data_IF_327332127889
#
_entry.id   IF_327332127889
#
_cell.length_a   1.000
_cell.length_b   1.000
_cell.length_c   1.000
_cell.angle_alpha   90.00
_cell.angle_beta   90.00
_cell.angle_gamma   90.00
#
_symmetry.space_group_name_H-M   'P 1'
#
loop_
_entity.id
_entity.type
_entity.pdbx_description
1 polymer ?
#
# COMPACT_ATOMS: atom_id res chain seq x y z
N UNK A 1 -8.32 -11.40 -6.28
CA UNK A 1 -9.77 -10.77 -5.64
C UNK A 1 -11.10 -11.16 -5.22
N UNK A 2 -11.52 -11.34 -4.04
CA UNK A 2 -13.07 -11.48 -4.10
C UNK A 2 -13.60 -10.25 -3.85
N UNK A 3 -15.08 -10.25 -4.29
CA UNK A 3 -16.18 -9.12 -4.54
C UNK A 3 -16.22 -8.64 -3.32
N UNK A 4 -15.92 -8.70 -1.62
CA UNK A 4 -15.76 -8.46 -0.43
C UNK A 4 -14.39 -7.59 -0.31
N UNK A 5 -13.55 -8.25 -0.78
CA UNK A 5 -12.40 -7.29 -0.86
C UNK A 5 -12.33 -6.17 -2.45
N UNK A 6 -12.97 -6.26 -2.99
CA UNK A 6 -13.34 -4.84 -3.65
C UNK A 6 -14.20 -3.80 -3.58
N UNK A 7 -15.28 -4.66 -2.97
CA UNK A 7 -16.26 -3.55 -2.28
C UNK A 7 -15.51 -2.61 -1.29
N UNK A 8 -14.71 -3.68 -0.03
CA UNK A 8 -13.56 -2.36 0.88
C UNK A 8 -12.78 -1.84 0.32
N UNK A 9 -12.21 -2.06 -0.43
CA UNK A 9 -10.83 -1.55 -1.60
C UNK A 9 -11.55 0.03 -2.61
N UNK A 10 -12.43 -0.36 -2.73
CA UNK A 10 -12.43 0.52 -4.23
C UNK A 10 -12.59 2.03 -4.06
N UNK A 11 -13.09 2.60 -3.04
CA UNK A 11 -12.77 4.13 -2.40
C UNK A 11 -11.23 4.77 -1.84
N UNK A 12 -10.21 3.62 -1.67
CA UNK A 12 -8.63 3.75 -1.43
C UNK A 12 -7.93 3.29 -2.58
N UNK A 13 -7.78 2.21 -3.70
CA UNK A 13 -7.69 2.63 -5.27
C UNK A 13 -7.89 3.29 -6.19
N UNK A 14 -9.10 4.16 -6.23
CA UNK A 14 -9.61 4.90 -7.00
C UNK A 14 -9.07 4.48 -8.64
N UNK A 15 -8.97 5.84 -9.24
CA UNK A 15 -8.68 5.61 -10.65
C UNK A 15 -7.85 4.18 -11.06
N UNK A 16 -6.65 3.61 -10.22
CA UNK A 16 -6.04 2.66 -10.05
C UNK A 16 -6.69 1.09 -9.85
N UNK A 17 -7.72 1.42 -9.57
CA UNK A 17 -8.70 0.07 -9.23
C UNK A 17 -8.64 -1.56 -10.19
N UNK A 18 -8.58 -0.79 -11.57
CA UNK A 18 -8.72 -2.27 -12.81
C UNK A 18 -7.41 -3.07 -12.53
N UNK A 19 -6.28 -2.19 -12.44
CA UNK A 19 -4.86 -2.55 -12.79
C UNK A 19 -4.25 -3.15 -10.73
N UNK A 20 -4.92 -3.11 -9.71
CA UNK A 20 -4.70 -3.31 -8.71
C UNK A 20 -5.56 -4.80 -8.50
N UNK A 21 -6.76 -5.34 -9.13
CA UNK A 21 -7.64 -6.16 -9.29
C UNK A 21 -6.55 -7.48 -9.89
N UNK A 22 -6.28 -6.66 -10.86
CA UNK A 22 -5.53 -7.59 -12.38
C UNK A 22 -4.31 -7.74 -11.10
N UNK A 23 -3.44 -7.02 -10.96
CA UNK A 23 -2.08 -7.65 -10.46
C UNK A 23 -2.47 -8.48 -8.99
N UNK A 24 -3.67 -8.08 -8.00
CA UNK A 24 -3.83 -9.45 -7.41
C UNK A 24 -4.28 -10.88 -8.22
N UNK A 25 -5.00 -10.64 -9.08
CA UNK A 25 -5.42 -12.04 -9.52
C UNK A 25 -4.48 -12.85 -10.42
N UNK A 26 -3.02 -12.24 -10.99
CA UNK A 26 -1.83 -12.06 -11.56
C UNK A 26 -0.49 -12.96 -10.56
N UNK A 27 -1.71 -12.67 -8.99
CA UNK A 27 0.00 -12.63 -7.85
C UNK A 27 1.04 -12.29 -7.69
N UNK A 28 0.67 -11.06 -8.54
CA UNK A 28 2.13 -10.27 -8.26
C UNK A 28 1.74 -9.12 -7.39
N UNK A 29 0.06 -8.88 -6.82
CA UNK A 29 0.14 -8.18 -5.40
C UNK A 29 -0.72 -8.92 -4.51
N UNK A 30 -0.93 -8.96 -3.03
CA UNK A 30 -1.83 -9.50 -2.27
C UNK A 30 -2.81 -8.84 -1.25
N UNK A 31 -3.71 -9.52 -1.47
CA UNK A 31 -4.79 -8.71 -0.05
C UNK A 31 -4.46 -9.38 0.95
N UNK A 32 -4.19 -9.08 2.50
CA UNK A 32 -4.23 -8.74 3.63
C UNK A 32 -5.52 -8.34 3.90
N UNK A 33 -6.43 -9.77 4.78
CA UNK A 33 -7.77 -9.33 5.55
C UNK A 33 -7.29 -9.61 7.17
N UNK A 34 -8.20 -8.67 7.45
CA UNK A 34 -7.54 -8.33 8.99
C UNK A 34 -9.51 -9.10 9.61
N UNK A 35 -9.15 -9.58 10.58
CA UNK A 35 -10.41 -9.83 11.68
C UNK A 35 -12.12 -8.71 12.03
N UNK A 36 -11.19 -7.36 11.80
CA UNK A 36 -11.86 -6.63 11.76
C UNK A 36 -12.46 -6.03 10.19
N UNK A 37 -12.45 -6.86 9.28
CA UNK A 37 -12.85 -6.06 7.99
C UNK A 37 -12.29 -5.72 7.33
N UNK A 38 -11.22 -4.60 7.58
CA UNK A 38 -10.24 -4.05 7.14
C UNK A 38 -9.29 -5.16 5.94
N UNK A 39 -9.09 -4.47 5.14
CA UNK A 39 -8.26 -5.17 3.59
C UNK A 39 -7.06 -4.00 3.48
N UNK A 40 -5.64 -4.13 3.46
CA UNK A 40 -4.52 -4.11 2.82
C UNK A 40 -3.92 -4.92 1.76
N UNK A 41 -3.91 -4.24 0.68
CA UNK A 41 -3.36 -4.62 -0.80
C UNK A 41 -1.52 -4.54 -0.24
N UNK A 42 -0.54 -5.56 -0.73
CA UNK A 42 0.86 -5.00 -0.26
C UNK A 42 1.36 -5.36 -1.70
N UNK A 43 2.40 -5.21 -2.24
CA UNK A 43 3.30 -5.86 -3.34
C UNK A 43 4.43 -5.82 -2.73
N UNK A 44 5.71 -7.00 -3.08
CA UNK A 44 6.93 -6.85 -3.04
C UNK A 44 7.41 -6.82 -4.22
N UNK A 45 8.11 -5.73 -4.45
CA UNK A 45 8.94 -5.44 -5.34
C UNK A 45 10.57 -5.95 -5.40
N UNK A 46 11.22 -6.64 -6.06
CA UNK A 46 12.56 -7.20 -6.51
C UNK A 46 13.38 -5.88 -7.37
N UNK A 47 14.37 -5.50 -7.08
CA UNK A 47 15.46 -5.06 -7.59
C UNK A 47 16.70 -5.64 -7.58
N UNK A 48 17.33 -5.82 -9.13
CA UNK A 48 18.04 -6.80 -9.00
C UNK A 48 19.29 -6.96 -8.33
N UNK A 49 19.24 -5.97 -7.70
CA UNK A 49 20.89 -5.71 -6.68
C UNK A 49 20.64 -5.41 -5.58
N UNK A 50 19.61 -4.82 -5.07
CA UNK A 50 18.87 -4.43 -3.73
C UNK A 50 18.23 -5.10 -2.86
N UNK A 51 17.71 -4.99 -1.63
CA UNK A 51 16.69 -5.75 -0.62
C UNK A 51 15.67 -5.33 -1.39
N UNK A 52 15.00 -6.67 -1.34
CA UNK A 52 13.05 -6.26 -1.85
C UNK A 52 12.34 -5.16 -0.98
N UNK A 53 11.44 -4.47 -1.61
CA UNK A 53 10.64 -3.35 -1.20
C UNK A 53 9.44 -3.64 -1.45
N UNK A 54 8.67 -3.24 -0.08
CA UNK A 54 7.17 -4.22 0.41
C UNK A 54 6.06 -2.81 0.33
N UNK A 55 5.56 -2.83 -0.86
CA UNK A 55 4.45 -1.27 -1.61
C UNK A 55 3.31 -1.95 -1.19
N UNK A 56 3.31 -0.87 -0.34
CA UNK A 56 1.69 -0.57 0.51
C UNK A 56 0.96 -0.04 -0.38
N UNK A 57 -0.05 -0.74 -1.95
CA UNK A 57 -0.72 -0.08 -2.58
C UNK A 57 -1.97 0.40 -2.27
N UNK A 58 -3.05 -0.45 -1.24
CA UNK A 58 -3.75 0.44 -0.90
C UNK A 58 -4.35 -0.32 0.15
N UNK A 59 -5.52 0.52 1.14
CA UNK A 59 -5.74 0.62 2.56
C UNK A 59 -6.94 0.43 3.11
N UNK A 60 -7.94 -0.16 3.52
CA UNK A 60 -9.24 0.32 4.07
C UNK A 60 -9.09 -0.24 5.59
N UNK A 61 -10.53 0.44 6.23
CA UNK A 61 -10.59 -0.24 7.12
C UNK A 61 -10.40 0.52 8.23
N UNK A 62 -10.32 -0.10 9.75
CA UNK A 62 -9.68 0.43 11.19
C UNK A 62 -8.44 0.46 11.51
N UNK A 63 -7.92 1.43 12.63
CA UNK A 63 -6.00 1.13 12.91
C UNK A 63 -4.77 1.05 11.58
N UNK A 64 -5.46 1.74 10.81
CA UNK A 64 -4.67 2.12 9.76
C UNK A 64 -3.18 2.26 10.51
N UNK A 65 -2.66 3.08 11.18
CA UNK A 65 -1.71 2.82 12.28
C UNK A 65 -0.97 2.14 12.85
N UNK A 66 -1.31 1.58 13.15
CA UNK A 66 -1.03 0.05 13.89
C UNK A 66 -1.02 -1.03 12.89
N UNK A 67 -2.39 -1.51 12.01
CA UNK A 67 -1.77 -2.24 10.71
C UNK A 67 -0.51 -2.04 10.18
N UNK A 68 -0.09 -0.46 9.30
CA UNK A 68 0.94 0.16 8.86
C UNK A 68 2.63 -0.18 9.80
N UNK A 69 2.21 -0.26 10.93
CA UNK A 69 3.47 -0.35 12.02
C UNK A 69 3.49 -1.67 11.99
N UNK A 70 2.68 -2.88 12.25
CA UNK A 70 2.76 -3.90 11.81
C UNK A 70 3.50 -4.78 10.59
N UNK A 71 3.19 -4.30 9.60
CA UNK A 71 3.69 -4.04 8.39
C UNK A 71 5.58 -3.98 8.06
N UNK A 72 5.99 -2.69 8.89
CA UNK A 72 6.93 -2.15 8.92
C UNK A 72 8.03 -3.18 9.87
N UNK A 73 7.32 -3.54 10.95
CA UNK A 73 8.02 -4.49 11.69
C UNK A 73 8.61 -6.13 11.02
N UNK A 74 7.57 -6.25 10.03
CA UNK A 74 7.23 -7.84 9.57
C UNK A 74 8.66 -6.85 8.41
N UNK A 75 8.62 -6.08 7.51
CA UNK A 75 9.54 -5.94 6.70
C UNK A 75 10.73 -5.96 7.06
N UNK A 76 11.31 -4.94 8.23
CA UNK A 76 12.41 -5.08 9.18
C UNK A 76 12.96 -6.25 9.21
N UNK A 77 12.36 -6.96 9.70
CA UNK A 77 13.20 -8.72 10.21
C UNK A 77 13.52 -9.37 9.22
N UNK A 78 12.61 -9.12 8.02
CA UNK A 78 12.80 -9.56 6.38
C UNK A 78 14.53 -8.57 6.04
N UNK A 79 14.72 -7.86 6.33
CA UNK A 79 15.24 -6.82 5.55
C UNK A 79 15.12 -6.18 4.57
N UNK A 80 13.37 -5.79 4.46
CA UNK A 80 12.86 -4.95 3.56
C UNK A 80 12.60 -3.28 3.48
N UNK A 81 12.13 -2.57 2.82
CA UNK A 81 12.43 -1.71 3.05
C UNK A 81 10.41 -1.60 2.68
N UNK A 82 10.26 -0.34 3.40
CA UNK A 82 8.35 -0.25 2.79
C UNK A 82 8.26 0.67 2.81
N UNK A 83 7.25 1.22 1.16
CA UNK A 83 7.02 2.61 0.55
C UNK A 83 5.40 2.29 0.36
N UNK A 84 4.82 3.80 0.63
CA UNK A 84 3.19 3.78 0.55
C UNK A 84 3.27 5.14 -0.95
N UNK A 85 1.89 4.74 -1.61
CA UNK A 85 1.90 5.63 -2.37
C UNK A 85 0.22 6.33 -1.96
N UNK A 86 0.62 7.65 -2.16
CA UNK A 86 -0.69 7.96 -1.46
C UNK A 86 -0.83 10.04 -2.03
N UNK A 87 -1.92 10.04 -2.41
CA UNK A 87 -2.15 11.45 -3.28
C UNK A 87 -3.16 12.14 -1.59
N UNK A 88 -3.40 11.64 -0.17
CA UNK A 88 -4.30 12.27 0.61
C UNK A 88 -2.78 12.92 1.72
N UNK A 89 -3.04 14.57 1.78
CA UNK A 89 -1.94 14.65 2.78
C UNK A 89 -2.06 14.28 4.24
N UNK A 90 -3.12 14.49 4.37
CA UNK A 90 -3.48 13.56 5.35
C UNK A 90 -3.03 12.10 6.11
N UNK A 91 -3.12 11.38 5.16
CA UNK A 91 -2.52 9.91 5.35
C UNK A 91 -0.80 10.24 5.80
N UNK A 92 -0.04 11.15 4.81
CA UNK A 92 1.35 11.91 4.73
C UNK A 92 1.91 12.04 6.09
N UNK A 93 0.78 12.53 6.83
CA UNK A 93 1.69 13.11 8.52
C UNK A 93 1.16 12.18 9.16
N UNK A 94 0.50 11.13 9.07
CA UNK A 94 0.35 9.57 9.67
C UNK A 94 1.55 9.21 9.45
N UNK A 95 1.59 8.46 7.85
CA UNK A 95 2.74 7.94 7.91
C UNK A 95 4.50 8.50 8.42
N UNK A 96 5.04 9.71 8.66
CA UNK A 96 5.45 10.79 9.36
C UNK A 96 6.09 10.10 10.45
N UNK A 97 4.62 10.08 11.06
CA UNK A 97 4.68 9.55 12.80
C UNK A 97 5.65 7.90 12.82
N UNK A 98 4.90 7.36 11.66
CA UNK A 98 5.72 6.27 11.90
C UNK A 98 7.00 5.90 11.17
N UNK A 99 7.67 7.28 11.02
CA UNK A 99 9.05 6.99 10.81
C UNK A 99 9.36 6.97 9.15
N UNK A 100 8.41 7.04 8.58
CA UNK A 100 8.02 7.90 7.02
C UNK A 100 8.59 9.09 6.57
N UNK A 101 9.58 8.83 5.42
CA UNK A 101 9.97 10.15 4.74
C UNK A 101 9.16 10.62 3.32
N UNK A 102 9.59 11.75 2.85
CA UNK A 102 8.40 11.79 1.80
C UNK A 102 9.69 11.74 0.68
N UNK A 103 9.84 10.78 -0.28
CA UNK A 103 11.03 9.87 -1.07
C UNK A 103 11.02 11.00 -2.14
N UNK A 104 9.44 11.18 -2.93
CA UNK A 104 9.67 11.49 -4.08
C UNK A 104 8.05 12.99 -4.16
N UNK A 105 8.53 14.03 -4.93
CA UNK A 105 7.37 14.99 -5.01
C UNK A 105 7.23 15.15 -6.58
N UNK A 106 6.12 15.14 -7.32
CA UNK A 106 5.84 14.62 -8.87
C UNK A 106 5.44 16.08 -8.82
N UNK A 107 5.83 17.33 -10.25
CA UNK A 107 5.52 18.38 -10.66
C UNK A 107 5.00 17.76 -11.88
N UNK A 108 3.35 18.57 -12.35
CA UNK A 108 3.33 18.31 -14.23
C UNK A 108 2.95 18.99 -14.17
N UNK A 109 2.96 19.68 -16.18
CA UNK A 109 2.15 20.97 -16.46
C UNK A 109 2.10 20.35 -17.53
N UNK A 110 0.27 20.84 -18.09
CA UNK A 110 -0.25 20.37 -19.25
C UNK A 110 -1.65 19.92 -18.83
N UNK A 111 -2.36 19.40 -19.74
CA UNK A 111 -3.80 19.21 -19.33
C UNK A 111 -3.34 17.49 -19.43
N UNK A 112 -4.09 16.88 -18.84
CA UNK A 112 -4.65 15.26 -18.54
C UNK A 112 -5.07 14.86 -19.77
#
# INVERSE_FOLDING_TARGET
MTTEDIETLSPAMGDDADIVIDEVNAGRAKVLAYPDGSRIVVRLEQYDTQAPELVIVAGAGEDAPGKVAALCDTADRWGWSVRFHTKRPALGRLLARLGFHESERVYRYGRR
#
